data_IF_797695080894
#
_entry.id   IF_797695080894
#
_cell.length_a   1.000
_cell.length_b   1.000
_cell.length_c   1.000
_cell.angle_alpha   90.00
_cell.angle_beta   90.00
_cell.angle_gamma   90.00
#
_symmetry.space_group_name_H-M   'P 1'
#
loop_
_entity.id
_entity.type
_entity.pdbx_description
1 polymer ?
#
# COMPACT_ATOMS: atom_id res chain seq x y z
N UNK A 1 4.91 6.86 -15.83
CA UNK A 1 4.28 6.44 -14.45
C UNK A 1 4.16 7.62 -13.06
N UNK A 2 3.50 7.30 -12.41
CA UNK A 2 3.22 8.29 -11.14
C UNK A 2 3.26 7.74 -9.75
N UNK A 3 3.88 8.58 -8.72
CA UNK A 3 3.53 8.15 -7.77
C UNK A 3 2.58 8.72 -7.19
N UNK A 4 2.00 7.68 -6.28
CA UNK A 4 0.37 7.30 -5.67
C UNK A 4 0.42 6.85 -4.19
N UNK A 5 -0.24 7.60 -2.84
CA UNK A 5 -0.21 7.73 -1.73
C UNK A 5 -1.71 7.27 -1.36
N UNK A 6 -1.67 6.16 -0.63
CA UNK A 6 -2.84 5.68 -0.08
C UNK A 6 -2.90 5.48 1.34
N UNK A 7 -3.84 5.90 2.12
CA UNK A 7 -3.70 5.88 3.53
C UNK A 7 -4.64 5.05 3.84
N UNK A 8 -4.46 3.69 4.35
CA UNK A 8 -5.27 2.83 4.69
C UNK A 8 -6.05 3.30 6.08
N UNK A 9 -7.41 3.20 6.27
CA UNK A 9 -8.39 2.99 7.15
C UNK A 9 -8.39 2.01 8.15
N UNK A 10 -9.22 1.97 9.57
CA UNK A 10 -9.48 0.55 10.14
C UNK A 10 -9.92 -0.22 9.43
N UNK A 11 -11.03 0.19 8.40
CA UNK A 11 -11.68 -0.46 7.53
C UNK A 11 -11.14 -1.13 5.80
N UNK A 12 -9.99 -1.01 5.71
CA UNK A 12 -9.13 -1.13 4.69
C UNK A 12 -8.72 -2.52 4.29
N UNK A 13 -8.93 -3.02 3.38
CA UNK A 13 -9.49 -4.64 3.06
C UNK A 13 -7.91 -4.66 3.27
N UNK A 14 -6.98 -3.67 3.35
CA UNK A 14 -5.26 -4.40 3.04
C UNK A 14 -4.90 -4.53 4.54
N UNK A 15 -5.60 -4.41 5.73
CA UNK A 15 -5.05 -3.97 7.23
C UNK A 15 -4.91 -5.77 7.79
N UNK A 16 -3.76 -5.82 8.10
CA UNK A 16 -3.60 -7.21 8.48
C UNK A 16 -3.08 -8.37 7.35
N UNK A 17 -3.02 -7.74 6.25
CA UNK A 17 -1.85 -8.83 5.17
C UNK A 17 -1.05 -7.75 5.27
N UNK A 18 -0.04 -8.59 4.64
CA UNK A 18 1.14 -8.49 3.78
C UNK A 18 0.85 -8.26 2.52
N UNK A 19 2.15 -6.86 1.79
CA UNK A 19 1.93 -6.81 0.62
C UNK A 19 2.10 -7.72 -0.50
N UNK A 20 2.71 -8.85 0.20
CA UNK A 20 3.25 -10.11 -0.99
C UNK A 20 2.10 -11.17 -0.80
N UNK A 21 0.64 -10.83 -0.08
CA UNK A 21 -0.69 -11.45 -0.14
C UNK A 21 -1.46 -10.65 -1.11
N UNK A 22 -1.09 -9.47 -1.60
CA UNK A 22 -1.95 -8.79 -2.22
C UNK A 22 -1.80 -8.65 -3.44
N UNK A 23 -2.47 -8.73 -4.51
CA UNK A 23 -1.93 -8.93 -6.10
C UNK A 23 -2.27 -7.38 -6.83
N UNK A 24 -2.04 -6.45 -6.59
CA UNK A 24 -1.99 -5.16 -7.04
C UNK A 24 -1.80 -5.08 -8.75
N UNK A 25 -1.01 -5.62 -9.12
CA UNK A 25 -0.75 -5.94 -10.44
C UNK A 25 -0.02 -5.00 -11.27
N UNK A 26 -0.01 -3.98 -11.69
CA UNK A 26 1.28 -3.59 -12.58
C UNK A 26 1.74 -2.19 -11.78
N UNK A 27 1.64 -2.17 -10.14
CA UNK A 27 2.46 -0.85 -10.00
C UNK A 27 3.73 -1.73 -8.74
N UNK A 28 4.34 -0.58 -8.61
CA UNK A 28 5.60 -1.10 -7.64
C UNK A 28 5.62 -0.35 -6.36
N UNK A 29 5.66 -0.97 -4.98
CA UNK A 29 5.64 -0.89 -3.99
C UNK A 29 6.68 -0.47 -3.87
N UNK A 30 6.66 1.79 -3.60
CA UNK A 30 8.17 2.24 -3.59
C UNK A 30 8.04 2.30 -1.65
N UNK A 31 7.46 2.11 -1.12
CA UNK A 31 7.48 2.42 0.81
C UNK A 31 6.27 2.13 1.03
N UNK A 32 5.88 1.83 2.20
CA UNK A 32 5.33 1.87 3.61
C UNK A 32 5.41 2.75 4.33
N UNK A 33 4.47 3.91 4.51
CA UNK A 33 4.97 5.11 5.47
C UNK A 33 4.19 4.46 7.39
N UNK A 34 4.61 4.64 8.05
CA UNK A 34 3.94 3.64 9.40
C UNK A 34 4.01 4.95 10.40
N UNK A 35 2.98 4.86 10.95
CA UNK A 35 3.13 5.92 12.35
C UNK A 35 4.02 5.32 13.43
N UNK A 36 5.06 6.14 14.35
CA UNK A 36 5.97 5.95 14.98
C UNK A 36 7.42 5.88 14.37
N UNK A 37 7.25 5.47 13.39
CA UNK A 37 8.20 5.00 12.41
C UNK A 37 9.02 6.09 11.33
N UNK A 38 10.03 6.56 11.72
CA UNK A 38 10.53 7.40 10.69
C UNK A 38 10.96 7.43 9.46
N UNK A 39 11.47 6.01 9.63
CA UNK A 39 12.27 5.73 7.67
C UNK A 39 10.94 4.97 7.40
N UNK A 40 10.92 5.49 5.94
CA UNK A 40 10.13 4.24 5.06
C UNK A 40 10.60 2.94 5.12
N UNK A 41 9.58 2.36 5.32
CA UNK A 41 9.67 0.94 5.49
C UNK A 41 9.96 -0.15 4.21
N UNK A 42 10.24 -0.91 3.52
CA UNK A 42 10.39 -1.43 2.35
C UNK A 42 9.08 -2.45 2.40
N UNK A 43 8.58 -2.66 1.24
CA UNK A 43 7.63 -3.73 1.24
C UNK A 43 7.81 -4.87 2.34
N UNK A 44 8.93 -5.54 2.12
CA UNK A 44 9.09 -6.71 2.81
C UNK A 44 9.23 -6.67 4.32
N UNK A 45 9.45 -5.40 4.48
CA UNK A 45 9.98 -5.01 6.30
C UNK A 45 8.27 -4.32 6.32
N UNK A 46 7.07 -4.48 6.16
CA UNK A 46 6.04 -3.89 6.53
C UNK A 46 5.57 -4.38 6.90
N UNK A 47 5.67 -6.45 6.79
CA UNK A 47 4.70 -7.32 7.26
C UNK A 47 3.15 -7.03 7.14
N UNK A 48 2.43 -7.00 8.31
CA UNK A 48 1.06 -7.22 7.95
C UNK A 48 0.73 -5.70 7.94
N UNK A 49 -0.09 -5.18 7.21
CA UNK A 49 -0.18 -3.86 7.04
C UNK A 49 -1.35 -3.25 8.29
N UNK A 50 -1.07 -2.06 8.89
CA UNK A 50 -1.82 -1.84 9.69
C UNK A 50 -2.57 -0.55 9.37
N UNK A 51 -3.49 0.11 10.32
CA UNK A 51 -4.46 1.16 10.10
C UNK A 51 -3.35 2.65 10.17
N UNK A 52 -3.44 3.49 9.35
CA UNK A 52 -2.83 4.55 9.50
C UNK A 52 -2.04 4.26 8.57
N UNK A 53 -0.91 3.23 8.39
CA UNK A 53 -0.04 2.91 7.17
C UNK A 53 -0.40 3.86 5.65
N UNK A 54 0.57 4.48 5.11
CA UNK A 54 0.27 5.09 3.80
C UNK A 54 1.60 4.22 3.10
N UNK A 55 0.92 3.56 1.77
CA UNK A 55 1.40 2.59 1.23
C UNK A 55 1.21 3.45 -0.37
N UNK A 56 2.78 3.69 -0.72
CA UNK A 56 3.28 4.64 -1.47
C UNK A 56 3.39 3.88 -2.97
N UNK A 57 2.76 3.99 -3.56
CA UNK A 57 2.84 3.18 -5.23
C UNK A 57 3.35 3.83 -6.41
N UNK A 58 4.05 2.86 -7.26
CA UNK A 58 4.12 4.00 -8.84
C UNK A 58 3.88 3.13 -9.38
N UNK A 59 3.09 3.65 -10.59
CA UNK A 59 2.73 3.12 -11.77
C UNK A 59 1.89 3.99 -12.79
N UNK A 60 0.81 3.26 -14.06
CA UNK A 60 0.06 4.06 -14.67
C UNK A 60 -1.01 4.27 -13.65
N UNK A 61 -1.71 5.31 -14.38
CA UNK A 61 -3.07 5.81 -13.44
C UNK A 61 -4.34 4.98 -13.36
N UNK A 62 -4.35 3.90 -14.32
CA UNK A 62 -5.01 2.93 -14.28
C UNK A 62 -5.06 1.63 -13.60
N UNK A 63 -3.82 1.69 -13.46
CA UNK A 63 -2.96 0.55 -12.30
C UNK A 63 -3.50 0.67 -11.04
N UNK A 64 -3.00 2.25 -11.00
CA UNK A 64 -2.97 2.96 -9.36
C UNK A 64 -4.45 2.86 -9.14
N UNK A 65 -5.09 2.99 -9.92
CA UNK A 65 -6.53 3.14 -9.49
C UNK A 65 -6.95 1.67 -8.88
N UNK A 66 -6.95 0.59 -9.86
CA UNK A 66 -7.27 -0.74 -9.02
C UNK A 66 -6.18 -1.37 -8.26
N UNK A 67 -5.13 -0.85 -7.92
CA UNK A 67 -4.30 -1.16 -6.70
C UNK A 67 -4.77 -0.70 -5.57
N UNK A 68 -5.49 0.78 -5.97
CA UNK A 68 -5.99 1.79 -4.72
C UNK A 68 -7.36 0.94 -4.49
N UNK A 69 -7.94 0.39 -5.41
CA UNK A 69 -9.87 -0.41 -4.86
C UNK A 69 -8.85 -1.61 -4.37
N UNK A 70 -7.79 -2.55 -4.81
CA UNK A 70 -7.81 -3.74 -3.94
C UNK A 70 -7.23 -3.25 -2.55
N UNK A 71 -6.22 -2.21 -2.14
CA UNK A 71 -6.06 -2.45 -0.85
C UNK A 71 -7.45 -1.28 0.20
N UNK A 72 -8.20 -0.88 -0.74
CA UNK A 72 -8.95 -0.74 0.32
C UNK A 72 -10.58 -1.58 0.35
N UNK A 73 -10.83 -1.92 -0.87
CA UNK A 73 -11.89 -2.50 -0.94
C UNK A 73 -11.95 -4.63 -1.11
N UNK A 74 -10.42 -4.50 -1.46
CA UNK A 74 -10.47 -6.25 -1.71
C UNK A 74 -10.28 -6.67 -3.12
#
# INVERSE_FOLDING_TARGET
>A
ARLHSITLDAQAHAVGRALADLRLGGVQVRAVRRRGVRMNLAASDAGPLQPGDVVVLLGQPDALEAAEDRLLRG
#
